data_IF_759988216148
#
_entry.id   IF_759988216148
#
_cell.length_a   1.000
_cell.length_b   1.000
_cell.length_c   1.000
_cell.angle_alpha   90.00
_cell.angle_beta   90.00
_cell.angle_gamma   90.00
#
_symmetry.space_group_name_H-M   'P 1'
#
loop_
_entity.id
_entity.type
_entity.pdbx_description
1 polymer ?
#
# COMPACT_ATOMS: atom_id res chain seq x y z
N UNK A 1 3.51 13.24 -3.25
CA UNK A 1 1.97 13.19 -3.20
C UNK A 1 1.68 13.93 -1.70
N UNK A 2 2.42 13.61 -0.69
CA UNK A 2 1.87 13.63 0.89
C UNK A 2 2.17 15.01 0.76
N UNK A 3 3.78 15.88 0.27
CA UNK A 3 4.43 16.83 -0.01
C UNK A 3 3.32 17.87 -0.84
N UNK A 4 2.63 17.57 -1.84
CA UNK A 4 2.30 18.20 -3.05
C UNK A 4 0.33 18.82 -1.94
N UNK A 5 0.10 17.46 -1.02
CA UNK A 5 -0.99 17.97 -0.13
C UNK A 5 -0.70 18.76 1.02
N UNK A 6 0.33 18.94 1.59
CA UNK A 6 0.67 20.03 2.24
C UNK A 6 0.46 21.33 1.92
N UNK A 7 1.23 21.56 0.80
CA UNK A 7 1.65 22.52 0.14
C UNK A 7 0.49 22.98 -1.46
N UNK A 8 -0.53 22.48 -1.21
CA UNK A 8 -1.70 22.67 -2.11
C UNK A 8 -1.10 23.05 -3.46
N UNK A 9 0.25 22.87 -3.86
CA UNK A 9 0.49 22.43 -5.60
C UNK A 9 1.76 21.23 -5.35
N UNK A 10 2.05 20.88 -6.77
CA UNK A 10 3.37 19.96 -7.18
C UNK A 10 4.17 20.18 -6.35
N UNK A 11 5.04 18.92 -5.62
CA UNK A 11 5.94 19.20 -4.99
C UNK A 11 7.02 17.75 -4.57
N UNK A 12 8.25 18.10 -4.51
CA UNK A 12 9.25 17.23 -4.21
C UNK A 12 9.19 16.22 -3.26
N UNK A 13 9.80 15.53 -2.99
CA UNK A 13 9.64 14.67 -1.45
C UNK A 13 10.55 15.43 -0.58
N UNK A 14 10.54 15.36 0.74
CA UNK A 14 11.69 16.50 1.82
C UNK A 14 12.47 14.80 2.57
N UNK A 15 12.45 14.47 2.60
CA UNK A 15 13.27 12.92 2.60
C UNK A 15 13.80 12.02 1.66
N UNK A 16 14.38 10.98 1.87
CA UNK A 16 14.71 9.71 1.57
C UNK A 16 13.43 9.20 0.76
N UNK A 17 13.85 8.58 -0.59
CA UNK A 17 12.84 7.92 -1.10
C UNK A 17 13.30 6.24 -1.46
N UNK A 18 14.39 6.19 -0.49
CA UNK A 18 14.44 5.11 -0.42
C UNK A 18 13.95 4.40 0.31
N UNK A 19 12.93 3.06 -0.28
CA UNK A 19 12.20 2.11 -0.22
C UNK A 19 12.33 0.75 -1.03
N UNK A 20 11.64 -0.02 0.14
CA UNK A 20 11.12 -1.77 -1.18
C UNK A 20 10.40 -1.42 -2.07
N UNK A 21 9.52 -0.30 -2.10
CA UNK A 21 8.00 -0.07 -2.79
C UNK A 21 8.80 0.73 -4.36
N UNK A 22 9.39 0.26 -4.89
CA UNK A 22 10.02 0.36 -5.53
C UNK A 22 9.12 1.14 -7.06
N UNK A 23 7.45 0.63 -6.93
CA UNK A 23 6.87 1.30 -7.86
C UNK A 23 5.80 2.85 -7.21
N UNK A 24 6.52 3.06 -5.64
CA UNK A 24 6.14 4.42 -4.96
C UNK A 24 7.50 5.10 -4.72
N UNK A 25 8.58 4.90 -4.63
CA UNK A 25 9.98 5.52 -4.37
C UNK A 25 10.07 6.63 -5.61
N UNK A 26 8.70 7.91 -5.16
CA UNK A 26 9.16 8.99 -6.64
C UNK A 26 9.75 10.09 -5.76
N UNK A 27 10.57 10.81 -5.90
CA UNK A 27 11.17 12.25 -5.57
C UNK A 27 10.53 13.29 -5.95
N UNK A 28 9.62 13.27 -7.46
CA UNK A 28 8.57 14.03 -7.78
C UNK A 28 7.41 13.91 -8.07
N UNK A 29 6.65 14.88 -8.10
CA UNK A 29 4.99 14.53 -8.27
C UNK A 29 4.59 14.80 -9.81
N UNK A 30 4.12 14.22 -10.32
CA UNK A 30 3.95 14.48 -11.78
C UNK A 30 2.65 15.38 -11.44
N UNK A 31 3.13 16.90 -12.41
CA UNK A 31 2.24 17.68 -12.66
C UNK A 31 1.02 17.75 -13.19
N UNK A 32 0.71 16.58 -13.86
CA UNK A 32 -0.40 16.12 -15.21
C UNK A 32 -1.40 15.38 -14.17
N UNK A 33 -0.84 14.18 -13.13
CA UNK A 33 -1.48 13.58 -12.24
C UNK A 33 -1.72 14.48 -10.92
N UNK A 34 -1.30 15.59 -10.57
CA UNK A 34 -1.60 16.19 -9.30
C UNK A 34 -3.00 16.79 -9.69
N UNK A 35 -3.26 17.45 -11.12
CA UNK A 35 -4.62 18.41 -11.23
C UNK A 35 -5.42 17.07 -11.60
N UNK A 36 -5.47 15.94 -11.39
CA UNK A 36 -7.00 15.24 -11.40
C UNK A 36 -6.76 14.48 -10.13
N UNK A 37 -5.71 14.52 -9.32
CA UNK A 37 -5.88 14.39 -7.96
C UNK A 37 -6.38 15.17 -6.81
N UNK A 38 -5.43 16.21 -6.89
CA UNK A 38 -6.24 17.12 -6.10
C UNK A 38 -7.34 17.30 -5.83
N UNK A 39 -8.34 17.60 -6.54
CA UNK A 39 -10.05 17.79 -6.63
C UNK A 39 -10.54 16.42 -6.13
N UNK A 40 -9.76 15.14 -6.27
CA UNK A 40 -10.39 13.85 -6.39
C UNK A 40 -10.43 13.21 -5.31
N UNK A 41 -9.24 13.58 -4.37
CA UNK A 41 -8.66 12.53 -3.10
C UNK A 41 -8.83 13.21 -1.76
N UNK A 42 -9.87 12.83 -0.94
CA UNK A 42 -9.57 13.30 0.35
C UNK A 42 -8.84 13.02 1.63
N UNK A 43 -7.88 12.07 1.56
CA UNK A 43 -7.05 11.71 2.16
C UNK A 43 -5.63 11.36 1.40
N UNK A 44 -4.09 11.57 2.36
CA UNK A 44 -3.18 11.44 1.93
C UNK A 44 -2.84 11.29 3.00
N UNK A 45 -1.46 9.49 3.19
CA UNK A 45 -1.48 9.09 4.13
C UNK A 45 0.34 8.63 3.73
N UNK A 46 0.69 8.25 4.94
CA UNK A 46 2.35 7.75 4.96
C UNK A 46 2.12 6.09 5.39
N UNK A 47 2.95 5.44 4.85
CA UNK A 47 2.93 3.59 5.50
C UNK A 47 4.66 3.65 5.55
N UNK A 48 4.90 2.80 5.76
CA UNK A 48 6.72 2.54 6.41
C UNK A 48 6.28 1.39 5.86
N UNK A 49 7.89 0.81 5.32
CA UNK A 49 8.17 -0.32 4.35
C UNK A 49 7.75 -1.42 5.39
N UNK A 50 7.67 -1.30 6.30
CA UNK A 50 6.87 -2.69 7.33
C UNK A 50 5.88 -2.57 7.19
N UNK A 51 5.14 -1.66 7.28
CA UNK A 51 3.56 -1.73 7.00
C UNK A 51 3.10 -2.82 5.69
N UNK A 52 4.33 -2.57 4.34
CA UNK A 52 3.58 -3.02 3.00
C UNK A 52 4.36 -4.91 3.57
N UNK A 53 5.29 -4.85 4.30
CA UNK A 53 5.86 -6.51 4.29
C UNK A 53 4.97 -7.13 4.97
N UNK A 54 4.39 -6.84 6.18
CA UNK A 54 3.26 -7.18 6.79
C UNK A 54 2.02 -7.56 5.93
N UNK A 55 1.41 -6.79 5.13
CA UNK A 55 0.45 -6.48 4.21
C UNK A 55 0.99 -7.81 3.38
N UNK A 56 2.38 -8.03 2.90
CA UNK A 56 2.35 -9.32 1.81
C UNK A 56 2.02 -10.17 2.59
N UNK A 57 2.90 -10.56 3.77
CA UNK A 57 2.98 -11.87 4.52
C UNK A 57 1.08 -11.80 4.50
N UNK A 58 0.44 -11.08 5.31
CA UNK A 58 -0.93 -11.66 5.63
C UNK A 58 -1.49 -11.68 4.16
N UNK A 59 -1.81 -11.28 3.00
CA UNK A 59 -2.61 -11.82 1.63
C UNK A 59 -1.67 -13.22 1.35
N UNK A 60 -0.57 -13.46 1.03
CA UNK A 60 0.19 -14.30 1.48
C UNK A 60 -0.08 -15.80 1.92
N UNK A 61 -0.35 -15.65 3.04
CA UNK A 61 -0.99 -16.48 3.82
C UNK A 61 -2.36 -17.13 3.70
N UNK A 62 -3.34 -15.69 3.48
CA UNK A 62 -4.56 -15.67 4.08
C UNK A 62 -5.20 -15.69 5.36
N UNK A 63 -6.03 -15.11 6.02
CA UNK A 63 -6.58 -14.65 6.91
C UNK A 63 -8.18 -14.81 6.80
N UNK A 64 -8.56 -15.61 8.31
CA UNK A 64 -9.93 -16.21 8.67
C UNK A 64 -10.84 -16.71 7.23
N UNK A 65 -10.28 -17.67 6.56
CA UNK A 65 -10.92 -18.70 5.59
C UNK A 65 -10.53 -17.31 4.28
N UNK A 66 -10.06 -16.04 4.23
CA UNK A 66 -9.85 -15.49 3.28
C UNK A 66 -8.70 -16.11 1.85
N UNK A 67 -9.10 -16.31 0.57
CA UNK A 67 -8.19 -16.83 -0.62
C UNK A 67 -7.09 -16.08 -0.11
N UNK A 68 -5.69 -16.78 -0.23
CA UNK A 68 -4.33 -16.41 -0.17
C UNK A 68 -3.94 -15.57 -1.35
N UNK A 69 -3.67 -14.05 -1.50
CA UNK A 69 -3.31 -13.43 -2.71
C UNK A 69 -1.41 -13.03 -3.08
N UNK A 70 -1.45 -13.03 -3.88
CA UNK A 70 0.37 -12.35 -4.21
C UNK A 70 0.25 -11.08 -4.28
N UNK A 71 0.32 -10.24 -3.72
CA UNK A 71 0.84 -8.75 -3.81
C UNK A 71 2.03 -8.59 -3.69
N UNK A 72 2.90 -7.34 -4.67
CA UNK A 72 3.68 -6.69 -4.43
C UNK A 72 4.13 -5.62 -3.44
N UNK A 73 5.25 -5.50 -3.09
CA UNK A 73 5.57 -4.12 -1.97
C UNK A 73 4.96 -2.97 -2.53
N UNK A 74 4.85 -2.73 -3.55
CA UNK A 74 4.14 -1.57 -3.91
C UNK A 74 2.54 -1.57 -4.16
N UNK A 75 2.01 -2.70 -4.64
CA UNK A 75 0.96 -3.35 -4.47
C UNK A 75 -0.05 -3.31 -3.20
N UNK A 76 0.63 -3.70 -2.34
CA UNK A 76 0.00 -3.75 -1.16
C UNK A 76 -0.44 -2.46 0.03
N UNK A 77 0.36 -1.70 -0.43
CA UNK A 77 0.10 -0.07 -0.19
C UNK A 77 -1.29 0.22 0.57
N UNK A 78 -2.43 0.32 -0.29
CA UNK A 78 -3.62 0.43 0.27
C UNK A 78 -3.77 -0.10 1.47
N UNK A 79 -3.22 -1.64 1.52
CA UNK A 79 -4.15 -2.59 2.61
C UNK A 79 -3.23 -2.11 4.12
N UNK A 80 -1.83 -1.72 3.65
CA UNK A 80 -0.87 -1.35 4.57
C UNK A 80 -1.53 -0.44 5.44
N UNK A 81 -2.07 0.37 5.11
CA UNK A 81 -2.58 1.54 5.27
C UNK A 81 -3.90 1.29 6.22
N UNK A 82 -4.98 0.54 5.67
CA UNK A 82 -5.93 0.18 6.73
C UNK A 82 -5.45 -0.57 7.62
N UNK A 83 -4.54 -1.74 7.60
CA UNK A 83 -4.42 -2.77 8.61
C UNK A 83 -3.74 -1.50 9.56
N UNK A 84 -2.65 -0.64 9.52
CA UNK A 84 -1.88 0.03 10.64
C UNK A 84 -3.28 0.90 11.15
N UNK A 85 -4.19 1.76 10.12
CA UNK A 85 -4.87 2.61 11.16
C UNK A 85 -6.30 1.22 12.07
N UNK A 86 -6.45 0.03 11.57
CA UNK A 86 -6.58 -1.04 12.28
C UNK A 86 -6.46 -1.13 13.75
N UNK A 87 -4.86 -1.44 13.65
CA UNK A 87 -4.17 -1.51 14.74
C UNK A 87 -4.00 -0.66 15.34
N UNK A 88 -3.92 0.46 15.03
CA UNK A 88 -4.47 2.38 16.55
C UNK A 88 -5.48 2.13 16.63
N UNK A 89 -6.14 1.87 16.18
CA UNK A 89 -7.70 2.27 16.15
C UNK A 89 -8.01 3.70 15.95
N UNK A 90 -7.32 3.68 14.60
CA UNK A 90 -7.83 5.12 14.43
C UNK A 90 -8.69 5.00 12.78
N UNK A 91 -9.60 4.41 12.62
CA UNK A 91 -10.03 4.02 11.30
C UNK A 91 -11.04 5.29 11.60
N UNK A 92 -11.34 6.18 12.30
CA UNK A 92 -12.09 6.85 12.31
C UNK A 92 -11.85 8.45 11.74
N UNK A 93 -10.28 8.42 11.25
CA UNK A 93 -9.59 9.64 10.70
C UNK A 93 -9.86 9.56 9.56
N UNK A 94 -10.51 8.20 9.19
CA UNK A 94 -11.11 7.85 7.67
C UNK A 94 -12.83 8.01 7.41
N UNK A 95 -13.13 7.93 8.45
CA UNK A 95 -14.89 7.88 8.64
C UNK A 95 -15.19 6.70 8.11
N UNK A 96 -13.92 5.34 8.32
CA UNK A 96 -14.14 4.24 8.01
C UNK A 96 -15.16 3.52 9.59
N UNK A 97 -16.27 2.57 9.41
CA UNK A 97 -16.69 2.30 10.42
C UNK A 97 -17.40 0.60 9.70
N UNK A 98 -18.27 -0.16 10.75
CA UNK A 98 -18.41 -1.71 10.47
C UNK A 98 -19.82 -1.83 9.37
N UNK A 99 -19.96 -0.87 8.77
CA UNK A 99 -20.82 -0.63 7.74
C UNK A 99 -20.02 -0.44 6.59
N UNK A 100 -19.20 0.22 6.32
CA UNK A 100 -17.90 0.91 5.21
C UNK A 100 -17.73 -0.54 4.21
N UNK A 101 -17.90 -0.38 3.19
CA UNK A 101 -17.16 -1.48 1.55
C UNK A 101 -15.92 -0.17 1.17
N UNK A 102 -14.74 -1.21 1.29
CA UNK A 102 -13.58 -0.95 1.02
C UNK A 102 -12.94 -1.31 -0.05
N UNK A 103 -12.71 -0.95 -1.43
CA UNK A 103 -11.95 -1.24 -2.28
C UNK A 103 -10.70 -0.90 -2.11
N UNK A 104 -9.77 -1.89 -2.23
CA UNK A 104 -8.47 -1.72 -2.33
C UNK A 104 -7.69 -2.51 -3.55
N UNK A 105 -6.63 -1.41 -4.32
CA UNK A 105 -6.33 -2.07 -5.46
C UNK A 105 -5.25 -2.45 -5.43
N UNK A 106 -5.06 -3.88 -5.64
CA UNK A 106 -3.56 -4.33 -5.92
C UNK A 106 -3.18 -4.21 -7.26
N UNK A 107 -1.87 -3.20 -6.85
CA UNK A 107 -1.19 -3.02 -8.53
C UNK A 107 0.03 -3.90 -9.22
N UNK A 108 0.35 -4.98 -7.89
CA UNK A 108 0.94 -5.64 -8.74
C UNK A 108 1.22 -7.11 -7.71
N UNK A 109 1.47 -8.19 -8.48
CA UNK A 109 2.18 -9.84 -8.01
C UNK A 109 3.38 -9.60 -7.16
N UNK A 110 4.16 -10.87 -7.53
CA UNK A 110 5.11 -10.72 -6.86
C UNK A 110 6.48 -10.52 -7.85
N UNK A 111 7.21 -9.40 -8.85
CA UNK A 111 7.66 -8.82 -9.52
C UNK A 111 8.73 -8.52 -9.34
N UNK A 112 9.40 -8.74 -8.04
CA UNK A 112 10.97 -9.26 -7.41
C UNK A 112 10.35 -10.47 -6.96
N UNK A 113 10.73 -11.65 -7.34
CA UNK A 113 10.39 -13.11 -6.91
C UNK A 113 11.26 -13.63 -6.17
N UNK A 114 12.36 -13.28 -5.82
CA UNK A 114 13.48 -13.26 -4.62
C UNK A 114 13.24 -12.42 -3.49
N UNK A 115 12.93 -11.72 -3.77
CA UNK A 115 12.17 -10.42 -2.33
C UNK A 115 11.09 -10.84 -1.97
N UNK A 116 10.13 -11.11 -2.79
CA UNK A 116 8.68 -11.37 -2.34
C UNK A 116 9.15 -12.94 -1.00
N UNK A 117 9.60 -13.55 -1.96
CA UNK A 117 9.90 -15.07 -1.01
C UNK A 117 10.82 -14.49 0.48
N UNK A 118 11.86 -13.90 0.16
CA UNK A 118 12.54 -13.15 1.26
C UNK A 118 11.80 -12.70 2.65
N UNK A 119 10.73 -11.84 1.85
CA UNK A 119 9.27 -11.45 2.73
C UNK A 119 8.56 -11.32 3.49
N UNK A 120 8.10 -12.74 2.41
CA UNK A 120 6.99 -13.46 2.90
C UNK A 120 7.56 -14.75 3.76
N UNK A 121 8.58 -15.88 3.18
CA UNK A 121 8.92 -17.03 3.33
C UNK A 121 8.13 -17.83 2.38
N UNK A 122 7.65 -17.18 1.30
CA UNK A 122 6.35 -18.33 0.58
C UNK A 122 7.09 -17.77 -0.83
N UNK A 123 6.70 -18.59 -1.96
CA UNK A 123 7.02 -18.25 -3.28
C UNK A 123 5.76 -17.97 -3.97
N UNK A 124 5.07 -17.09 -4.59
CA UNK A 124 4.21 -17.05 -5.59
C UNK A 124 3.41 -17.82 -5.94
N UNK A 125 4.56 -19.04 -6.79
CA UNK A 125 3.72 -20.33 -6.94
C UNK A 125 2.77 -20.94 -5.35
N UNK A 126 3.50 -21.04 -4.29
CA UNK A 126 2.90 -21.86 -3.32
C UNK A 126 1.45 -21.05 -2.43
N UNK A 127 1.78 -19.67 -2.84
CA UNK A 127 0.33 -18.94 -2.71
C UNK A 127 -1.24 -19.15 -3.50
N UNK A 128 -0.75 -19.11 -5.05
CA UNK A 128 -1.25 -19.71 -6.16
C UNK A 128 -1.95 -20.86 -5.97
N UNK A 129 -1.17 -21.85 -5.70
CA UNK A 129 -1.76 -23.34 -5.39
C UNK A 129 -2.48 -23.33 -4.52
N UNK A 130 -3.21 -22.73 -3.23
CA UNK A 130 -3.51 -22.44 -2.26
C UNK A 130 -5.16 -21.78 -2.54
N UNK A 131 -4.98 -21.14 -3.90
CA UNK A 131 -6.42 -20.65 -4.46
C UNK A 131 -7.52 -20.84 -4.85
#
# INVERSE_FOLDING_TARGET
MYQSAIQGKPASATGSVDSIMAGLACGETSQIAWRFLQPSVDYFALIEDQDAIDSMLQLAQGYHEDTPIVGGESGVAGLALLRKLVEQDQLDVLELNANSEVLIINTEGATAPELFKELTGLTAEEVIAKQ
#
